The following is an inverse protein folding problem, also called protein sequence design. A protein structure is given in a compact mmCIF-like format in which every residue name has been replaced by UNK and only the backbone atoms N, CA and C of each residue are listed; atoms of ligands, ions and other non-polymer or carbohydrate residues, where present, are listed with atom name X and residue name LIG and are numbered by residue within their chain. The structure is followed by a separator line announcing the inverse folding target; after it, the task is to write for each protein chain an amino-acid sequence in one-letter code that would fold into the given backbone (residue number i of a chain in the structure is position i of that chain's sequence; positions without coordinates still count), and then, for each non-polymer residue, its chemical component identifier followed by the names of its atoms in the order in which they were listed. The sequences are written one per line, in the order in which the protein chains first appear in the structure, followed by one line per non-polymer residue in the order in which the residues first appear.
data_IF_335089896353
#
_entry.id   IF_335089896353
#
_cell.length_a   1.000
_cell.length_b   1.000
_cell.length_c   1.000
_cell.angle_alpha   90.00
_cell.angle_beta   90.00
_cell.angle_gamma   90.00
#
_symmetry.space_group_name_H-M   'P 1'
#
loop_
_entity.id
_entity.type
_entity.pdbx_description
1 polymer ?
#
# COMPACT_ATOMS: atom_id res chain seq x y z
N UNK A 1 71.65 -16.37 21.66
CA UNK A 1 70.54 -16.32 20.99
C UNK A 1 69.24 -15.98 21.56
N UNK A 2 68.62 -15.16 20.75
CA UNK A 2 67.46 -14.45 20.98
C UNK A 2 66.42 -15.59 20.56
N UNK A 3 66.18 -15.25 21.10
CA UNK A 3 63.94 -15.98 21.14
C UNK A 3 62.99 -15.03 22.05
N UNK A 4 62.44 -14.27 20.76
CA UNK A 4 61.65 -12.82 20.87
C UNK A 4 60.18 -13.75 21.53
N UNK A 5 59.47 -13.12 23.05
CA UNK A 5 58.52 -13.59 23.08
C UNK A 5 57.55 -12.60 22.13
N UNK A 6 56.68 -13.67 21.09
CA UNK A 6 55.55 -13.44 19.99
C UNK A 6 54.30 -13.32 20.81
N UNK A 7 54.53 -11.48 21.68
CA UNK A 7 53.48 -10.97 21.88
C UNK A 7 51.85 -11.32 20.73
N UNK A 8 51.15 -12.42 20.90
CA UNK A 8 49.95 -12.74 20.08
C UNK A 8 48.88 -11.42 21.09
N UNK A 9 48.81 -10.47 20.52
CA UNK A 9 47.79 -9.94 21.08
C UNK A 9 46.42 -10.28 19.69
N UNK A 10 46.18 -11.63 20.29
CA UNK A 10 44.54 -11.58 20.03
C UNK A 10 43.34 -10.51 20.41
N UNK A 11 44.02 -9.88 19.01
CA UNK A 11 42.11 -8.84 18.59
C UNK A 11 41.67 -9.55 18.20
N UNK A 12 40.63 -10.22 19.31
CA UNK A 12 39.47 -10.67 18.94
C UNK A 12 38.51 -9.39 18.54
N UNK A 13 38.57 -9.36 17.59
CA UNK A 13 37.36 -7.95 17.13
C UNK A 13 36.62 -8.74 17.59
N UNK A 14 36.12 -7.77 18.31
CA UNK A 14 34.55 -7.83 18.53
C UNK A 14 33.99 -7.50 17.13
N UNK A 15 33.14 -8.18 16.43
CA UNK A 15 32.35 -8.20 15.11
C UNK A 15 31.32 -7.58 16.35
N UNK A 16 31.37 -6.47 15.66
CA UNK A 16 30.20 -5.34 15.80
C UNK A 16 29.03 -5.89 15.30
N UNK A 17 28.26 -6.57 15.44
CA UNK A 17 27.19 -7.46 15.46
C UNK A 17 26.30 -5.40 15.17
N UNK A 18 26.54 -5.25 14.24
CA UNK A 18 26.32 -4.27 13.45
C UNK A 18 24.75 -4.03 13.94
N UNK A 19 24.01 -3.60 15.10
CA UNK A 19 22.93 -3.18 15.35
C UNK A 19 21.97 -2.33 13.90
N UNK A 20 21.25 -2.74 13.45
CA UNK A 20 20.88 -1.91 12.25
C UNK A 20 19.60 -1.52 13.13
N UNK A 21 20.67 -0.37 13.54
CA UNK A 21 20.14 1.02 13.94
C UNK A 21 20.11 2.35 13.43
N UNK A 22 19.15 2.86 13.34
CA UNK A 22 18.80 4.14 12.71
C UNK A 22 18.86 5.55 13.40
N UNK A 23 19.52 6.49 12.64
CA UNK A 23 19.42 7.83 13.06
C UNK A 23 18.48 8.47 12.11
N UNK A 24 17.39 8.79 12.86
CA UNK A 24 16.17 9.31 11.97
C UNK A 24 16.46 10.62 11.71
N UNK A 25 16.68 11.46 12.43
CA UNK A 25 17.49 12.96 12.39
C UNK A 25 17.84 13.20 10.91
N UNK A 26 18.65 12.31 10.65
CA UNK A 26 19.92 12.32 9.00
C UNK A 26 18.97 11.83 7.95
N UNK A 27 18.05 11.38 8.14
CA UNK A 27 17.08 10.95 7.03
C UNK A 27 15.96 11.69 7.00
N UNK A 28 15.80 12.48 8.02
CA UNK A 28 15.04 13.62 7.91
C UNK A 28 14.75 14.89 6.72
N UNK A 29 15.35 14.47 5.72
CA UNK A 29 16.12 15.60 4.71
C UNK A 29 14.95 16.03 3.93
N UNK A 30 14.32 17.20 3.00
CA UNK A 30 13.48 17.50 2.28
C UNK A 30 13.75 17.43 0.70
N UNK A 31 14.25 16.60 -0.10
CA UNK A 31 15.13 16.69 -0.99
C UNK A 31 14.34 15.88 -2.00
N UNK A 32 12.89 16.44 -2.64
CA UNK A 32 12.28 15.60 -3.21
C UNK A 32 12.86 15.88 -4.90
N UNK A 33 12.54 14.67 -5.76
CA UNK A 33 12.70 14.19 -6.75
C UNK A 33 11.65 13.94 -7.85
N UNK A 34 11.77 14.12 -9.10
CA UNK A 34 10.78 13.21 -9.94
C UNK A 34 10.26 11.75 -9.37
N UNK A 35 11.51 11.22 -9.57
CA UNK A 35 10.73 9.91 -8.50
C UNK A 35 9.93 9.62 -7.12
N UNK A 36 10.18 10.67 -6.57
CA UNK A 36 9.70 10.96 -5.26
C UNK A 36 7.64 11.33 -5.35
N UNK A 37 7.58 12.02 -6.89
CA UNK A 37 6.78 12.47 -7.34
C UNK A 37 5.59 11.18 -7.88
N UNK A 38 6.52 10.42 -8.52
CA UNK A 38 5.82 8.82 -9.12
C UNK A 38 5.91 8.18 -7.31
N UNK A 39 6.65 7.84 -6.48
CA UNK A 39 5.97 7.44 -5.19
C UNK A 39 4.87 8.06 -4.58
N UNK A 40 4.94 8.89 -4.39
CA UNK A 40 3.82 9.89 -3.55
C UNK A 40 2.61 9.75 -4.23
N UNK A 41 2.34 9.51 -5.93
CA UNK A 41 1.35 9.10 -6.36
C UNK A 41 0.61 7.86 -6.04
N UNK A 42 1.76 6.50 -6.20
CA UNK A 42 1.22 5.41 -5.46
C UNK A 42 0.96 5.03 -4.43
N UNK A 43 1.42 6.37 -2.95
CA UNK A 43 1.02 5.74 -1.88
C UNK A 43 -0.22 6.73 -1.51
N UNK A 44 -0.69 7.75 -2.34
CA UNK A 44 -1.88 8.35 -1.98
C UNK A 44 -3.31 8.01 -2.85
N UNK A 45 -2.89 6.68 -3.78
CA UNK A 45 -3.69 5.92 -4.65
C UNK A 45 -4.82 5.25 -4.10
N UNK A 46 -6.34 5.62 -4.41
CA UNK A 46 -7.61 4.92 -3.69
C UNK A 46 -7.60 4.21 -3.07
N UNK A 47 -7.73 4.42 -1.40
CA UNK A 47 -8.20 4.05 -0.21
C UNK A 47 -9.09 3.27 0.02
N UNK A 48 -10.05 3.41 -1.22
CA UNK A 48 -11.65 2.38 -1.02
C UNK A 48 -11.85 1.29 -1.11
N UNK A 49 -10.49 0.86 -2.38
CA UNK A 49 -10.10 -0.60 -2.76
C UNK A 49 -9.20 -1.07 -1.84
N UNK A 50 -8.71 -0.93 -0.96
CA UNK A 50 -8.07 -1.53 0.07
C UNK A 50 -8.48 -1.53 0.54
N UNK A 51 -10.12 -1.37 1.07
CA UNK A 51 -10.52 -2.03 1.95
C UNK A 51 -11.80 -3.15 1.41
N UNK A 52 -11.74 -3.38 0.08
CA UNK A 52 -11.56 -4.86 -0.43
C UNK A 52 -10.67 -5.76 -0.77
N UNK A 53 -9.30 -5.04 -0.73
CA UNK A 53 -8.00 -5.98 -1.16
C UNK A 53 -7.74 -6.34 -2.07
N UNK A 54 -8.64 -4.94 -3.39
CA UNK A 54 -8.31 -5.44 -4.90
C UNK A 54 -7.75 -4.17 -5.33
N UNK A 55 -6.82 -3.64 -4.71
CA UNK A 55 -6.29 -2.37 -5.55
C UNK A 55 -5.35 -3.22 -6.54
N UNK A 56 -4.52 -3.97 -6.41
CA UNK A 56 -3.57 -4.30 -7.08
C UNK A 56 -4.61 -4.76 -8.53
N UNK A 57 -5.67 -5.23 -8.53
CA UNK A 57 -6.12 -5.50 -9.99
C UNK A 57 -7.28 -4.01 -10.55
N UNK A 58 -7.03 -3.23 -9.62
CA UNK A 58 -7.88 -2.10 -10.21
C UNK A 58 -6.65 -1.02 -10.90
N UNK A 59 -5.85 -1.06 -10.18
CA UNK A 59 -4.03 -0.46 -10.57
C UNK A 59 -3.73 -1.25 -12.00
N UNK A 60 -3.89 -2.53 -12.07
CA UNK A 60 -4.00 -3.59 -13.61
C UNK A 60 -4.68 -2.76 -14.39
N UNK A 61 -6.01 -1.96 -14.69
CA UNK A 61 -6.73 -1.53 -15.23
C UNK A 61 -6.26 -0.36 -16.47
N UNK A 62 -5.66 0.15 -16.06
CA UNK A 62 -4.66 1.64 -16.34
C UNK A 62 -5.61 2.80 -16.70
N UNK A 63 -6.14 3.48 -15.22
CA UNK A 63 -7.73 4.41 -15.66
C UNK A 63 -6.98 5.54 -15.96
N UNK A 64 -8.09 6.19 -16.92
CA UNK A 64 -7.97 7.85 -17.18
C UNK A 64 -8.23 8.46 -15.44
N UNK A 65 -7.20 9.05 -14.89
CA UNK A 65 -7.69 9.84 -13.89
C UNK A 65 -7.08 11.06 -14.18
N UNK A 66 -7.11 11.63 -15.24
CA UNK A 66 -6.80 13.32 -15.82
C UNK A 66 -8.01 14.17 -15.43
N UNK A 67 -7.29 15.16 -14.77
CA UNK A 67 -8.09 16.41 -14.49
C UNK A 67 -9.72 16.07 -13.70
N UNK A 68 -9.22 14.90 -12.90
CA UNK A 68 -10.62 14.98 -11.45
C UNK A 68 -10.40 15.96 -10.49
N UNK A 69 -11.33 16.42 -10.26
CA UNK A 69 -11.49 17.63 -9.45
C UNK A 69 -11.94 16.75 -8.31
N UNK A 70 -13.62 16.05 -8.35
CA UNK A 70 -13.85 15.20 -7.25
C UNK A 70 -14.11 14.10 -7.91
N UNK A 71 -14.13 13.08 -6.80
CA UNK A 71 -14.64 11.40 -7.44
C UNK A 71 -15.29 10.90 -6.08
N UNK A 72 -16.84 11.27 -6.21
CA UNK A 72 -17.91 10.93 -5.30
C UNK A 72 -18.28 9.20 -5.82
N UNK A 73 -18.30 8.50 -4.68
CA UNK A 73 -18.47 6.74 -4.57
C UNK A 73 -20.24 6.60 -3.50
N UNK A 74 -20.90 6.33 -4.14
CA UNK A 74 -22.29 6.08 -4.01
C UNK A 74 -22.59 4.55 -3.54
N UNK A 75 -23.27 4.04 -2.43
CA UNK A 75 -23.73 2.71 -2.28
C UNK A 75 -24.95 2.90 -3.68
N UNK A 76 -25.09 1.96 -4.19
CA UNK A 76 -26.23 2.41 -5.55
C UNK A 76 -27.77 1.95 -4.49
N UNK A 77 -27.62 0.93 -3.53
CA UNK A 77 -29.04 0.82 -3.05
C UNK A 77 -29.79 2.18 -1.94
N UNK A 78 -28.97 2.36 -1.62
CA UNK A 78 -29.60 3.46 -0.78
C UNK A 78 -29.20 4.78 -0.57
N UNK A 79 -28.24 4.84 -1.55
CA UNK A 79 -27.98 6.22 -2.48
C UNK A 79 -26.85 6.96 -1.33
N UNK A 80 -26.43 6.66 -0.04
CA UNK A 80 -25.56 7.31 0.43
C UNK A 80 -23.86 7.01 -0.21
N UNK A 81 -23.47 8.12 0.39
CA UNK A 81 -21.75 8.25 0.27
C UNK A 81 -20.76 7.54 1.24
N UNK A 82 -20.20 6.57 0.12
CA UNK A 82 -19.38 5.62 0.83
C UNK A 82 -17.85 6.46 0.73
N UNK A 83 -17.29 7.08 -0.16
CA UNK A 83 -16.25 7.60 0.15
C UNK A 83 -15.88 8.83 -0.77
N UNK A 84 -15.46 10.05 -0.22
CA UNK A 84 -15.47 11.03 -1.24
C UNK A 84 -13.81 11.19 -1.52
N UNK A 85 -13.24 11.72 -2.51
CA UNK A 85 -11.44 12.32 -2.55
C UNK A 85 -11.62 13.64 -3.21
N UNK A 86 -10.85 14.73 -3.09
CA UNK A 86 -10.50 15.62 -3.74
C UNK A 86 -8.96 16.21 -4.05
N UNK A 87 -9.00 16.69 -5.69
CA UNK A 87 -7.84 16.51 -6.06
C UNK A 87 -7.71 17.91 -6.35
N UNK A 88 -6.33 18.40 -6.59
CA UNK A 88 -5.84 19.95 -7.30
C UNK A 88 -5.88 19.58 -8.98
N UNK A 89 -5.96 20.76 -9.02
CA UNK A 89 -5.63 20.86 -10.89
C UNK A 89 -4.20 20.07 -11.41
N UNK A 90 -3.36 19.86 -11.01
CA UNK A 90 -2.07 19.21 -10.78
C UNK A 90 -2.76 17.42 -10.90
N UNK A 91 -3.42 17.16 -10.22
CA UNK A 91 -3.82 15.81 -9.89
C UNK A 91 -3.82 14.91 -8.52
N UNK A 92 -2.49 15.96 -7.99
CA UNK A 92 -2.55 15.22 -6.83
C UNK A 92 -4.12 15.06 -5.34
N UNK A 93 -4.12 14.58 -4.86
CA UNK A 93 -4.92 13.93 -3.64
C UNK A 93 -5.18 14.61 -2.73
N UNK A 94 -5.75 15.91 -1.95
CA UNK A 94 -6.07 16.69 -1.07
C UNK A 94 -6.73 16.69 -0.46
N UNK A 95 -7.80 15.78 -0.12
CA UNK A 95 -8.17 15.04 1.07
C UNK A 95 -9.14 13.79 0.14
N UNK A 96 -9.24 12.76 1.35
CA UNK A 96 -10.57 11.77 1.27
C UNK A 96 -11.32 11.58 2.41
N UNK A 97 -12.32 10.87 2.23
CA UNK A 97 -12.94 10.88 3.47
C UNK A 97 -14.33 9.56 2.87
N UNK A 98 -14.09 8.32 4.28
CA UNK A 98 -14.71 7.75 4.20
C UNK A 98 -15.71 7.37 5.39
N UNK A 99 -16.93 6.81 5.33
CA UNK A 99 -17.93 7.26 5.95
C UNK A 99 -18.57 5.62 6.22
N UNK A 100 -19.80 5.64 7.28
CA UNK A 100 -20.17 4.49 8.14
C UNK A 100 -20.94 3.55 6.93
N UNK A 101 -20.37 3.77 5.79
CA UNK A 101 -20.78 2.78 4.49
C UNK A 101 -20.30 1.75 4.29
N UNK A 102 -18.81 2.07 4.44
CA UNK A 102 -17.76 0.99 3.99
C UNK A 102 -17.04 1.46 5.36
N UNK A 103 -16.46 1.78 6.28
CA UNK A 103 -15.77 1.90 7.52
C UNK A 103 -16.02 2.91 8.71
N UNK A 104 -15.15 2.60 9.52
CA UNK A 104 -15.32 3.34 10.36
C UNK A 104 -15.19 5.26 9.96
N UNK A 105 -15.93 5.99 10.64
CA UNK A 105 -15.69 7.49 9.37
C UNK A 105 -14.60 7.85 9.84
N UNK A 106 -14.10 8.40 8.39
CA UNK A 106 -12.39 8.45 8.46
C UNK A 106 -12.08 9.69 7.25
N UNK A 107 -11.32 10.80 7.56
CA UNK A 107 -10.86 11.95 7.05
C UNK A 107 -9.30 12.31 7.09
N UNK A 108 -9.22 11.85 5.66
CA UNK A 108 -7.91 12.22 5.37
C UNK A 108 -7.37 13.60 4.56
N UNK A 109 -6.46 14.59 4.97
CA UNK A 109 -5.91 15.29 4.28
C UNK A 109 -4.73 15.39 3.79
N UNK A 110 -4.07 15.95 2.87
CA UNK A 110 -2.38 15.97 3.01
C UNK A 110 -2.55 17.65 2.57
N UNK A 111 -1.20 17.81 3.23
CA UNK A 111 -0.42 18.94 2.67
C UNK A 111 0.66 18.61 2.00
N UNK A 112 0.75 19.64 0.77
CA UNK A 112 1.62 19.99 0.08
C UNK A 112 3.13 20.43 -0.46
N UNK A 113 3.99 20.31 -0.35
CA UNK A 113 5.20 20.99 -0.58
C UNK A 113 6.40 20.57 -1.56
N UNK A 114 6.34 21.24 -2.55
CA UNK A 114 7.39 20.99 -3.84
C UNK A 114 6.89 19.98 -5.06
N UNK A 115 5.40 19.72 -5.02
CA UNK A 115 4.82 18.81 -5.55
C UNK A 115 4.43 17.44 -5.23
N UNK A 116 5.09 17.54 -3.79
CA UNK A 116 5.00 16.47 -3.26
C UNK A 116 4.25 16.37 -1.35
N UNK A 117 3.33 15.38 -0.82
CA UNK A 117 2.97 15.60 0.48
C UNK A 117 4.30 15.66 1.92
N UNK A 118 4.00 16.98 2.07
CA UNK A 118 4.75 17.11 3.56
C UNK A 118 4.27 16.49 4.49
N UNK A 119 2.86 16.37 4.89
CA UNK A 119 2.34 16.03 6.01
C UNK A 119 0.44 15.39 5.34
N UNK A 120 0.05 14.38 6.44
CA UNK A 120 -1.00 13.81 5.92
C UNK A 120 -1.83 13.79 7.72
N UNK A 121 -2.69 14.42 7.94
CA UNK A 121 -3.88 14.27 9.01
C UNK A 121 -4.88 13.52 8.65
N UNK A 122 -4.69 12.48 9.75
CA UNK A 122 -5.98 11.33 9.73
C UNK A 122 -6.54 11.47 11.22
N UNK A 123 -7.83 12.06 11.05
CA UNK A 123 -8.71 12.00 11.99
C UNK A 123 -10.27 11.08 11.34
N UNK A 124 -10.22 10.25 13.08
CA UNK A 124 -10.73 9.07 13.01
C UNK A 124 -12.14 9.21 14.03
N UNK A 125 -13.48 9.26 13.70
CA UNK A 125 -14.34 8.97 14.59
C UNK A 125 -14.31 8.24 16.18
N UNK A 126 -14.04 9.49 16.98
CA UNK A 126 -14.12 8.05 18.24
C UNK A 126 -12.57 8.08 18.67
N UNK A 127 -11.39 8.98 17.61
CA UNK A 127 -10.53 8.84 18.40
C UNK A 127 -9.70 10.04 17.80
N UNK A 128 -8.00 10.19 18.67
CA UNK A 128 -7.50 11.39 18.66
C UNK A 128 -6.99 11.39 17.10
N UNK A 129 -7.02 12.74 16.47
CA UNK A 129 -6.18 13.12 15.69
C UNK A 129 -4.61 12.68 15.34
N UNK A 130 -4.31 12.08 14.26
CA UNK A 130 -2.72 11.79 14.30
C UNK A 130 -2.38 12.52 12.66
N UNK A 131 -1.43 12.74 12.88
CA UNK A 131 -0.40 13.64 12.02
C UNK A 131 0.86 12.87 11.35
N UNK A 132 1.28 12.35 10.12
CA UNK A 132 2.35 11.47 9.64
C UNK A 132 3.09 12.84 9.26
N UNK A 133 4.34 12.86 9.34
CA UNK A 133 5.20 14.32 8.60
C UNK A 133 6.09 13.53 7.71
N UNK A 134 6.22 13.47 6.59
CA UNK A 134 6.78 13.12 5.50
C UNK A 134 8.23 13.72 5.00
N UNK A 135 9.19 13.22 4.53
CA UNK A 135 10.31 13.53 4.09
C UNK A 135 11.02 13.05 2.89
N UNK A 136 11.83 13.19 2.26
CA UNK A 136 12.38 12.75 0.82
C UNK A 136 13.73 13.03 0.81
N UNK A 137 14.36 11.74 0.19
CA UNK A 137 15.96 11.76 0.05
C UNK A 137 16.00 10.64 -1.39
N UNK A 138 16.27 11.23 -2.29
CA UNK A 138 16.32 10.45 -3.74
C UNK A 138 15.32 9.96 -4.20
N UNK A 139 15.29 8.35 -4.23
CA UNK A 139 14.07 7.61 -4.19
C UNK A 139 13.09 7.28 -3.53
N UNK A 140 13.39 8.13 -1.90
CA UNK A 140 12.92 7.49 -0.33
C UNK A 140 11.97 8.34 -0.31
N UNK A 141 10.75 7.79 0.05
CA UNK A 141 9.66 8.53 1.11
C UNK A 141 9.84 7.82 2.61
N UNK A 142 10.43 9.08 3.61
CA UNK A 142 10.31 8.78 4.99
C UNK A 142 9.20 9.22 5.31
N UNK A 143 8.54 8.43 6.74
CA UNK A 143 7.48 8.62 7.43
C UNK A 143 7.32 8.39 8.92
N UNK A 144 7.81 9.72 9.00
CA UNK A 144 7.12 9.46 10.60
C UNK A 144 5.99 9.59 10.99
N UNK A 145 5.57 8.49 11.68
CA UNK A 145 4.27 8.59 11.74
C UNK A 145 3.59 8.77 13.32
N UNK A 146 2.68 9.16 13.30
CA UNK A 146 1.71 9.51 14.39
C UNK A 146 1.85 8.44 15.77
N UNK A 147 2.41 7.46 16.02
CA UNK A 147 2.50 6.54 16.66
C UNK A 147 4.05 6.11 16.79
N UNK A 148 5.21 7.26 16.86
CA UNK A 148 6.43 6.67 16.87
C UNK A 148 7.54 5.55 16.29
N UNK A 149 5.98 4.94 15.11
CA UNK A 149 7.36 4.85 13.70
C UNK A 149 7.89 5.02 13.03
N UNK A 150 8.86 4.56 12.43
CA UNK A 150 9.47 5.43 11.03
C UNK A 150 9.54 4.62 10.01
N UNK A 151 8.78 4.78 8.92
CA UNK A 151 8.91 4.32 7.84
C UNK A 151 9.58 5.18 6.57
N UNK A 152 10.23 3.71 6.12
CA UNK A 152 11.30 4.38 4.86
C UNK A 152 10.11 3.53 3.68
N UNK A 153 9.74 4.24 2.61
CA UNK A 153 9.17 3.74 1.53
C UNK A 153 9.62 4.17 0.45
N UNK A 154 9.69 3.21 -0.70
CA UNK A 154 10.21 2.81 -2.20
C UNK A 154 9.29 2.24 -3.15
N UNK A 155 10.05 2.46 -3.91
CA UNK A 155 9.17 1.64 -5.61
C UNK A 155 10.37 0.74 -5.79
N UNK A 156 9.70 -0.45 -6.27
CA UNK A 156 10.63 -1.48 -7.60
C UNK A 156 9.75 -1.69 -8.38
N UNK A 157 9.62 -1.30 -9.63
CA UNK A 157 8.91 -1.19 -10.61
C UNK A 157 7.90 -0.56 -10.51
N UNK A 158 6.54 -1.14 -9.48
CA UNK A 158 4.98 -1.00 -9.74
C UNK A 158 5.06 -0.87 -8.40
N UNK A 159 5.57 -1.64 -7.79
CA UNK A 159 5.39 -2.27 -6.22
C UNK A 159 5.67 -1.60 -5.40
N UNK A 160 5.17 -1.37 -4.39
CA UNK A 160 5.38 0.05 -3.14
C UNK A 160 5.78 -1.33 -2.28
N UNK A 161 7.01 -1.00 -2.00
CA UNK A 161 7.95 -1.66 -0.67
C UNK A 161 8.08 -0.49 0.53
N UNK A 162 8.42 -1.51 1.78
CA UNK A 162 7.91 -0.62 3.12
C UNK A 162 9.45 -1.21 3.92
N UNK A 163 10.02 -0.52 4.63
CA UNK A 163 10.85 -0.70 6.07
C UNK A 163 10.29 -0.11 6.59
N UNK A 164 9.61 -0.70 8.36
CA UNK A 164 9.11 -0.01 9.26
C UNK A 164 10.11 -0.31 10.38
N UNK A 165 10.62 0.81 10.86
CA UNK A 165 11.38 0.80 12.48
C UNK A 165 10.48 1.07 13.41
N UNK A 166 10.98 0.39 14.79
CA UNK A 166 9.85 0.74 16.27
C UNK A 166 11.32 0.99 16.97
N UNK A 167 11.19 1.95 17.61
CA UNK A 167 12.38 1.78 18.38
C UNK A 167 13.90 2.54 17.86
N UNK A 168 13.93 2.94 16.75
CA UNK A 168 15.33 2.52 16.04
C UNK A 168 15.61 1.17 15.50
N UNK A 169 14.95 -0.18 15.85
CA UNK A 169 15.34 -1.12 14.99
C UNK A 169 14.30 -1.57 13.90
N UNK A 170 14.54 -2.66 13.62
CA UNK A 170 14.09 -3.08 12.31
C UNK A 170 12.52 -3.93 12.77
N UNK A 171 11.08 -3.67 13.07
CA UNK A 171 10.32 -4.27 13.27
C UNK A 171 9.69 -5.32 11.60
N UNK A 172 10.02 -4.41 10.58
CA UNK A 172 9.04 -5.05 9.63
C UNK A 172 9.55 -4.48 8.09
N UNK A 173 10.04 -5.60 7.52
CA UNK A 173 10.81 -4.87 6.00
C UNK A 173 10.06 -5.77 4.81
N UNK A 174 9.44 -5.07 4.07
CA UNK A 174 9.62 -5.72 2.63
C UNK A 174 10.97 -5.50 1.31
N UNK A 175 10.64 -6.71 0.73
CA UNK A 175 11.54 -6.76 -0.40
C UNK A 175 10.78 -7.68 -1.64
N UNK A 176 11.09 -7.31 -2.72
CA UNK A 176 10.70 -8.29 -3.98
C UNK A 176 11.90 -8.97 -4.68
N UNK A 177 11.15 -10.09 -4.86
CA UNK A 177 12.08 -11.47 -5.34
C UNK A 177 11.17 -12.13 -6.57
N UNK A 178 11.66 -11.71 -7.93
CA UNK A 178 10.90 -12.26 -8.57
C UNK A 178 9.79 -11.93 -8.98
N UNK A 179 9.35 -10.86 -8.94
CA UNK A 179 7.43 -10.79 -9.10
C UNK A 179 6.76 -11.14 -7.17
N UNK A 180 7.73 -11.43 -6.23
CA UNK A 180 6.90 -11.49 -5.31
C UNK A 180 7.50 -10.74 -4.27
N UNK A 181 6.56 -9.89 -3.40
CA UNK A 181 6.69 -8.99 -2.13
C UNK A 181 7.07 -9.78 -1.13
N UNK A 182 7.86 -9.76 -0.55
CA UNK A 182 8.30 -10.62 0.78
C UNK A 182 8.03 -9.73 1.75
N UNK A 183 7.46 -9.65 2.93
CA UNK A 183 7.19 -9.05 3.91
C UNK A 183 8.20 -10.02 5.10
N UNK A 184 9.48 -9.41 5.94
CA UNK A 184 9.66 -9.82 7.29
C UNK A 184 9.14 -8.97 8.24
N UNK A 185 9.43 -10.61 9.04
CA UNK A 185 9.77 -9.63 11.08
C UNK A 185 10.59 -10.52 12.07
N UNK A 186 11.38 -9.83 12.43
CA UNK A 186 12.25 -10.13 13.55
C UNK A 186 13.05 -11.29 12.43
N UNK A 187 13.63 -10.99 11.11
CA UNK A 187 14.39 -11.70 10.29
C UNK A 187 13.43 -13.12 9.50
N UNK A 188 12.39 -13.40 10.12
CA UNK A 188 11.59 -14.34 9.33
C UNK A 188 10.44 -14.04 8.12
N UNK A 189 10.46 -14.56 7.28
CA UNK A 189 9.29 -14.35 6.22
C UNK A 189 7.55 -14.57 6.84
N UNK A 190 7.19 -13.46 6.55
CA UNK A 190 5.53 -13.52 7.51
C UNK A 190 4.67 -13.76 6.29
N UNK A 191 5.22 -12.83 5.49
CA UNK A 191 3.87 -12.75 4.71
C UNK A 191 4.45 -12.58 2.99
N UNK A 192 3.80 -12.97 1.92
CA UNK A 192 4.55 -13.15 1.06
C UNK A 192 2.71 -13.01 -0.41
N UNK A 193 3.17 -12.27 -1.53
CA UNK A 193 2.24 -11.80 -2.54
C UNK A 193 2.77 -12.07 -3.89
N UNK A 194 2.79 -12.58 -4.29
CA UNK A 194 3.42 -13.35 -5.91
C UNK A 194 2.34 -12.43 -7.11
N UNK A 195 2.87 -11.47 -7.89
CA UNK A 195 2.40 -11.13 -8.91
C UNK A 195 2.47 -11.71 -9.96
N UNK A 196 1.73 -11.84 -11.26
CA UNK A 196 1.89 -12.10 -12.69
C UNK A 196 2.90 -11.36 -13.34
N UNK A 197 3.51 -10.05 -13.06
CA UNK A 197 4.18 -9.53 -13.33
C UNK A 197 4.58 -7.88 -11.93
N UNK A 198 5.47 -7.48 -12.18
CA UNK A 198 5.76 -6.07 -11.09
C UNK A 198 5.10 -5.03 -11.71
N UNK A 199 4.48 -4.97 -13.25
CA UNK A 199 4.30 -3.72 -14.05
C UNK A 199 2.72 -3.35 -13.96
N UNK A 200 2.09 -4.59 -13.31
CA UNK A 200 0.81 -4.34 -13.31
C UNK A 200 -0.23 -4.10 -14.51
N UNK A 201 -0.12 -5.10 -15.16
CA UNK A 201 -0.73 -5.16 -16.49
C UNK A 201 -1.69 -6.28 -16.68
N UNK A 202 -2.84 -6.20 -17.05
CA UNK A 202 -4.23 -7.17 -17.49
C UNK A 202 -3.24 -7.48 -19.08
N UNK A 203 -3.41 -9.26 -18.85
CA UNK A 203 -4.14 -9.76 -17.40
C UNK A 203 -3.37 -9.98 -16.81
N UNK A 204 -4.01 -10.14 -15.61
CA UNK A 204 -3.21 -9.69 -14.46
C UNK A 204 -3.52 -10.66 -13.30
N UNK A 205 -2.57 -11.48 -12.07
CA UNK A 205 -2.78 -12.36 -11.52
C UNK A 205 -2.34 -12.17 -10.39
N UNK A 206 -2.76 -12.37 -9.24
CA UNK A 206 -2.14 -12.36 -7.64
C UNK A 206 -2.34 -14.08 -6.75
N UNK A 207 -1.05 -14.17 -6.28
CA UNK A 207 -0.97 -15.57 -5.25
C UNK A 207 -0.49 -14.70 -3.85
N UNK A 208 -1.68 -14.69 -2.46
CA UNK A 208 -1.07 -14.43 -1.31
C UNK A 208 -0.81 -15.70 -0.70
N UNK A 209 -0.03 -15.66 0.61
CA UNK A 209 0.69 -16.60 1.14
C UNK A 209 0.24 -16.31 2.44
N UNK A 210 -0.57 -17.13 2.86
CA UNK A 210 -1.12 -17.26 4.29
C UNK A 210 0.42 -17.77 5.48
N UNK A 211 0.17 -16.84 6.62
CA UNK A 211 1.52 -17.19 7.77
C UNK A 211 0.71 -18.72 8.42
N UNK A 212 1.36 -19.68 8.68
CA UNK A 212 1.02 -20.87 9.44
C UNK A 212 1.71 -20.97 10.92
N UNK A 213 1.45 -20.59 12.06
CA UNK A 213 2.34 -20.77 12.88
C UNK A 213 2.28 -22.19 13.36
N UNK A 214 3.39 -22.35 13.55
CA UNK A 214 4.20 -24.19 13.95
C UNK A 214 4.05 -23.71 15.86
N UNK A 215 2.82 -24.71 16.05
CA UNK A 215 2.85 -24.15 17.87
C UNK A 215 3.92 -24.32 18.47
N UNK A 216 4.55 -25.03 18.23
CA UNK A 216 5.82 -25.33 19.09
C UNK A 216 7.55 -24.48 18.86
N UNK A 217 7.58 -24.32 17.95
CA UNK A 217 8.84 -24.10 17.68
C UNK A 217 8.54 -22.05 16.89
N UNK A 218 7.62 -21.80 17.03
CA UNK A 218 7.31 -20.02 16.40
C UNK A 218 7.46 -20.16 15.07
N UNK A 219 7.90 -21.20 14.28
CA UNK A 219 8.38 -21.19 12.91
C UNK A 219 7.26 -20.66 11.78
N UNK A 220 7.31 -19.69 11.25
CA UNK A 220 6.31 -19.36 10.43
C UNK A 220 6.05 -20.13 9.11
N UNK A 221 5.43 -20.47 8.62
CA UNK A 221 5.01 -21.44 7.00
C UNK A 221 4.27 -20.70 6.70
N UNK A 222 4.97 -20.71 5.02
CA UNK A 222 3.88 -19.56 4.38
C UNK A 222 3.12 -20.65 3.49
N UNK A 223 1.83 -20.63 3.59
CA UNK A 223 0.90 -21.72 3.06
C UNK A 223 0.16 -21.09 2.01
N UNK A 224 0.43 -21.38 0.84
CA UNK A 224 0.53 -21.36 -0.50
C UNK A 224 -1.37 -21.20 -0.87
N UNK A 225 -2.00 -19.74 -0.80
CA UNK A 225 -3.25 -20.03 -1.67
C UNK A 225 -3.15 -20.17 -3.02
N UNK A 226 -4.63 -19.99 -3.24
CA UNK A 226 -4.98 -20.22 -4.67
C UNK A 226 -4.62 -18.90 -5.56
N UNK A 227 -4.43 -18.91 -6.91
CA UNK A 227 -4.90 -17.63 -7.48
C UNK A 227 -5.89 -16.94 -7.70
N UNK A 228 -5.32 -15.63 -7.47
CA UNK A 228 -6.74 -14.53 -7.50
C UNK A 228 -6.61 -14.07 -9.12
N UNK A 229 -7.30 -13.19 -10.06
CA UNK A 229 -7.23 -12.49 -10.83
C UNK A 229 -7.95 -11.51 -11.31
N UNK A 230 -7.93 -11.12 -12.40
CA UNK A 230 -8.80 -9.86 -13.32
C UNK A 230 -8.82 -10.38 -14.63
N UNK A 231 -10.27 -10.82 -14.83
CA UNK A 231 -10.22 -10.57 -16.23
C UNK A 231 -11.75 -9.81 -17.11
N UNK A 232 -10.87 -9.99 -18.25
CA UNK A 232 -12.20 -8.90 -18.73
C UNK A 232 -13.40 -10.07 -19.43
N UNK A 233 -14.58 -9.76 -18.87
CA UNK A 233 -15.44 -10.38 -19.37
C UNK A 233 -16.65 -9.65 -20.60
N UNK A 234 -16.97 -8.54 -20.89
CA UNK A 234 -17.41 -7.77 -22.01
C UNK A 234 -16.17 -6.96 -21.92
N UNK A 235 -17.05 -5.72 -23.40
CA UNK A 235 -16.08 -4.50 -23.01
C UNK A 235 -16.54 -3.81 -21.77
N UNK A 236 -15.62 -3.01 -21.59
CA UNK A 236 -15.71 -2.54 -20.55
C UNK A 236 -15.68 -2.66 -19.05
N UNK A 237 -15.37 -3.88 -18.86
CA UNK A 237 -16.36 -5.02 -17.96
C UNK A 237 -15.25 -6.14 -17.68
N UNK A 238 -15.18 -6.21 -16.35
CA UNK A 238 -13.86 -6.77 -15.95
C UNK A 238 -15.03 -8.07 -14.23
N UNK A 239 -13.97 -9.02 -14.39
CA UNK A 239 -14.01 -9.53 -13.02
C UNK A 239 -13.11 -9.78 -12.50
N UNK A 240 -12.90 -9.56 -11.00
CA UNK A 240 -11.82 -10.87 -10.62
C UNK A 240 -12.54 -11.58 -9.66
N UNK A 241 -11.70 -12.47 -9.93
CA UNK A 241 -11.99 -14.03 -9.54
C UNK A 241 -10.98 -14.22 -8.39
N UNK A 242 -11.16 -14.98 -7.22
CA UNK A 242 -10.92 -15.43 -6.03
C UNK A 242 -11.21 -16.33 -5.64
N UNK A 243 -9.66 -17.54 -5.62
CA UNK A 243 -10.04 -19.04 -5.37
C UNK A 243 -11.03 -19.74 -6.28
N UNK A 244 -10.38 -19.41 -8.14
CA UNK A 244 -11.68 -19.27 -9.22
C UNK A 244 -13.18 -18.98 -9.31
N UNK A 245 -13.79 -18.20 -8.09
CA UNK A 245 -15.26 -18.18 -7.94
C UNK A 245 -15.16 -16.31 -8.14
N UNK A 246 -16.02 -15.89 -9.41
CA UNK A 246 -15.93 -14.06 -9.42
C UNK A 246 -16.62 -13.93 -8.07
N UNK A 247 -15.92 -12.43 -7.50
CA UNK A 247 -16.01 -11.83 -5.97
C UNK A 247 -15.97 -10.22 -6.49
N UNK A 248 -15.88 -9.88 -7.48
CA UNK A 248 -15.83 -8.39 -7.71
C UNK A 248 -16.33 -8.16 -9.20
N UNK A 249 -17.21 -7.38 -9.74
CA UNK A 249 -17.07 -7.05 -11.04
C UNK A 249 -16.45 -5.70 -11.04
N UNK A 250 -15.90 -5.31 -11.98
CA UNK A 250 -15.67 -3.90 -12.01
C UNK A 250 -16.13 -2.64 -13.56
N UNK A 251 -16.92 -2.06 -13.55
CA UNK A 251 -17.45 -1.14 -14.72
C UNK A 251 -16.44 -0.27 -15.15
N UNK A 252 -16.03 -0.27 -16.21
CA UNK A 252 -15.56 1.19 -16.77
C UNK A 252 -16.60 1.99 -17.78
N UNK A 253 -16.09 3.18 -17.80
CA UNK A 253 -17.20 4.08 -18.65
C UNK A 253 -15.88 4.14 -20.34
N UNK A 254 -16.77 4.69 -21.11
CA UNK A 254 -15.94 4.67 -22.58
C UNK A 254 -14.76 5.69 -22.19
N UNK A 255 -14.79 6.51 -21.18
CA UNK A 255 -13.40 7.20 -21.16
C UNK A 255 -12.58 6.32 -20.51
N UNK A 256 -12.29 5.22 -20.10
CA UNK A 256 -11.39 4.39 -19.47
C UNK A 256 -11.83 5.12 -17.92
N UNK A 257 -12.74 5.40 -17.35
CA UNK A 257 -12.54 5.38 -15.65
C UNK A 257 -13.75 4.04 -15.00
N UNK A 258 -13.34 4.48 -13.26
CA UNK A 258 -14.14 3.77 -13.48
C UNK A 258 -15.82 4.11 -13.07
N UNK A 259 -16.53 3.05 -13.46
CA UNK A 259 -18.10 3.66 -13.57
C UNK A 259 -18.89 3.24 -12.05
N UNK A 260 -18.82 1.64 -12.12
CA UNK A 260 -19.32 0.77 -11.11
C UNK A 260 -18.25 -0.57 -10.77
N UNK A 261 -18.91 -0.72 -9.04
CA UNK A 261 -17.48 -1.43 -8.74
C UNK A 261 -18.83 -2.39 -7.82
N UNK A 262 -18.67 -3.72 -7.88
CA UNK A 262 -19.51 -4.44 -7.21
C UNK A 262 -18.92 -5.58 -6.66
N UNK A 263 -19.06 -5.68 -5.11
CA UNK A 263 -19.01 -6.84 -4.91
C UNK A 263 -20.13 -7.77 -4.51
N UNK A 264 -19.79 -8.88 -4.61
CA UNK A 264 -20.54 -9.94 -5.10
C UNK A 264 -20.80 -10.82 -3.80
N UNK A 265 -20.40 -10.70 -2.80
CA UNK A 265 -20.83 -10.93 -1.26
C UNK A 265 -20.01 -12.49 -1.40
N UNK A 266 -20.16 -13.00 -0.18
CA UNK A 266 -19.28 -14.13 0.59
C UNK A 266 -20.65 -14.80 0.91
N UNK A 267 -20.60 -15.75 0.68
CA UNK A 267 -21.79 -16.65 1.28
C UNK A 267 -21.18 -17.44 2.38
N UNK A 268 -19.67 -18.03 2.44
CA UNK A 268 -19.29 -18.66 3.47
C UNK A 268 -18.97 -17.70 4.86
N UNK A 269 -18.81 -16.18 4.18
CA UNK A 269 -18.20 -15.48 5.79
C UNK A 269 -19.84 -14.14 5.86
N UNK A 270 -21.03 -15.06 5.20
CA UNK A 270 -22.27 -14.32 5.44
C UNK A 270 -22.02 -12.61 5.09
N UNK A 271 -21.54 -12.39 3.99
CA UNK A 271 -21.21 -10.80 3.43
C UNK A 271 -22.36 -11.02 2.31
N UNK A 272 -23.15 -9.40 2.87
CA UNK A 272 -24.02 -9.14 1.68
C UNK A 272 -23.37 -8.41 0.43
N UNK A 273 -24.04 -8.75 -1.22
CA UNK A 273 -23.51 -8.31 -1.93
C UNK A 273 -23.61 -6.70 -1.72
N UNK A 274 -22.54 -5.80 -2.53
CA UNK A 274 -22.95 -4.32 -2.31
C UNK A 274 -22.36 -3.88 -3.87
N UNK A 275 -22.97 -2.69 -4.20
CA UNK A 275 -22.57 -2.05 -4.89
C UNK A 275 -22.37 -0.45 -5.44
N UNK A 276 -21.42 0.08 -5.88
CA UNK A 276 -21.00 1.37 -5.59
C UNK A 276 -21.15 2.08 -7.20
N UNK A 277 -21.71 3.09 -7.13
CA UNK A 277 -21.65 4.17 -8.44
C UNK A 277 -20.77 4.92 -8.05
N UNK A 278 -19.48 5.20 -9.06
CA UNK A 278 -19.09 6.31 -8.97
C UNK A 278 -19.39 7.97 -10.00
N UNK A 279 -19.14 9.30 -9.20
CA UNK A 279 -19.38 10.00 -10.05
C UNK A 279 -18.00 10.94 -9.90
N UNK A 280 -18.01 11.63 -10.82
CA UNK A 280 -16.63 12.63 -11.09
C UNK A 280 -17.12 14.28 -11.23
N UNK A 281 -16.42 14.81 -10.76
CA UNK A 281 -16.73 16.15 -11.58
C UNK A 281 -15.14 16.80 -11.84
N UNK A 282 -14.58 17.60 -13.03
CA UNK A 282 -13.58 17.89 -13.70
C UNK A 282 -12.98 19.14 -13.62
N UNK A 283 -11.58 19.40 -13.91
CA UNK A 283 -11.14 20.73 -13.92
C UNK A 283 -11.33 21.07 -15.43
N UNK A 284 -12.45 22.64 -15.72
CA UNK A 284 -12.24 22.89 -16.79
C UNK A 284 -10.91 22.94 -17.65
#
# INVERSE_FOLDING_TARGET
MKKIALFVTFLIGFVAFGQNTIVEKDLMVFQPTESSKKLNKAYSEHMFFGLFNVKPFIKALDLDESKIKTITITNASNKKVAYKANYDATGNLLDFELTDEVATPTKVSYTYKDGVISAEAIARKGSEAKTNQFFYDQENMYVKNGNKLFDIIWLEGDVMLKKTYMEQKIGFEDRLMHDCRITKSLGQDINKICYSNSTFKVPFKIKEYTPDVAPKTERINLKEGPWSEIKLISQNKYQILRNNLPQFEVILDQNQRLKEFKFLGNKADKQQPLQFNFTYTFYK
#
